data_IF_011484493478
#
_entry.id   IF_011484493478
#
_cell.length_a   1.000
_cell.length_b   1.000
_cell.length_c   1.000
_cell.angle_alpha   90.00
_cell.angle_beta   90.00
_cell.angle_gamma   90.00
#
_symmetry.space_group_name_H-M   'P 1'
#
loop_
_entity.id
_entity.type
_entity.pdbx_description
1 polymer ?
#
# COMPACT_ATOMS: atom_id res chain seq x y z
N UNK A 1 21.27 -3.95 -10.23
CA UNK A 1 21.84 -2.96 -10.97
C UNK A 1 21.28 -1.68 -10.99
N UNK A 2 22.02 -0.62 -10.81
CA UNK A 2 21.52 0.61 -9.80
C UNK A 2 21.16 1.55 -11.52
N UNK A 3 20.11 2.27 -11.40
CA UNK A 3 19.85 3.16 -12.45
C UNK A 3 20.78 4.34 -12.28
N UNK A 4 21.44 4.67 -13.22
CA UNK A 4 22.08 6.14 -13.26
C UNK A 4 21.89 7.40 -13.26
N UNK A 5 20.05 7.46 -12.96
CA UNK A 5 19.63 8.86 -12.83
C UNK A 5 18.66 9.30 -11.64
N UNK A 6 19.11 8.45 -10.56
CA UNK A 6 18.48 8.95 -9.64
C UNK A 6 17.00 8.98 -9.32
N UNK A 7 16.33 7.76 -10.33
CA UNK A 7 14.80 7.97 -10.86
C UNK A 7 14.52 7.33 -10.09
N UNK A 8 13.29 7.84 -9.01
CA UNK A 8 12.23 6.34 -8.24
C UNK A 8 11.54 5.41 -8.75
N UNK A 9 11.60 4.34 -8.51
CA UNK A 9 11.42 3.15 -9.54
C UNK A 9 9.34 3.51 -9.02
N UNK A 10 8.95 3.76 -9.99
CA UNK A 10 7.61 3.95 -10.22
C UNK A 10 6.86 2.36 -10.74
N UNK A 11 6.95 1.67 -9.21
CA UNK A 11 6.09 0.72 -8.87
C UNK A 11 5.00 0.88 -8.20
N UNK A 12 3.81 0.78 -8.15
CA UNK A 12 2.86 0.75 -7.16
C UNK A 12 3.22 0.88 -5.76
N UNK A 13 3.72 1.56 -4.93
CA UNK A 13 3.77 1.20 -3.58
C UNK A 13 2.97 -0.25 -3.46
N UNK A 14 3.35 -0.93 -2.25
CA UNK A 14 2.57 -2.50 -2.15
C UNK A 14 1.46 -1.70 -1.11
N UNK A 15 1.33 -0.82 -0.16
CA UNK A 15 0.29 0.00 0.39
C UNK A 15 -0.85 0.64 -0.79
N UNK A 16 -0.55 0.73 -1.74
CA UNK A 16 -1.32 1.64 -2.75
C UNK A 16 -1.99 0.50 -3.43
N UNK A 17 -1.26 -0.52 -3.60
CA UNK A 17 -2.01 -1.53 -4.28
C UNK A 17 -2.94 -2.75 -3.59
N UNK A 18 -2.50 -2.52 -2.34
CA UNK A 18 -3.96 -2.90 -1.18
C UNK A 18 -5.06 -2.23 -0.54
N UNK A 19 -4.61 -0.76 -0.86
CA UNK A 19 -5.81 0.18 -0.98
C UNK A 19 -6.38 0.43 -2.12
N UNK A 20 -5.84 0.65 -3.21
CA UNK A 20 -6.84 0.68 -4.70
C UNK A 20 -6.86 -0.67 -4.99
N UNK A 21 -6.04 -1.52 -4.99
CA UNK A 21 -6.60 -3.29 -5.97
C UNK A 21 -7.64 -3.64 -4.68
N UNK A 22 -7.12 -3.68 -3.51
CA UNK A 22 -8.06 -4.77 -2.53
C UNK A 22 -9.38 -3.92 -1.66
N UNK A 23 -8.98 -3.00 -1.37
CA UNK A 23 -9.67 -2.44 -0.21
C UNK A 23 -10.32 -1.72 -1.16
N UNK A 24 -10.59 -1.12 -2.21
CA UNK A 24 -11.24 -0.38 -3.37
C UNK A 24 -11.52 0.86 -2.35
N UNK A 25 -10.58 1.51 -1.86
CA UNK A 25 -10.98 2.90 -1.09
C UNK A 25 -9.95 3.82 -1.27
N UNK A 26 -10.21 5.27 -0.86
CA UNK A 26 -9.08 6.27 -1.14
C UNK A 26 -8.17 6.59 -0.04
N UNK A 27 -7.92 7.67 -0.44
CA UNK A 27 -6.10 7.52 0.88
C UNK A 27 -6.89 8.47 1.74
N UNK A 28 -7.84 9.08 1.52
CA UNK A 28 -8.98 9.28 3.05
C UNK A 28 -9.28 9.15 3.74
N UNK A 29 -9.99 7.96 3.25
CA UNK A 29 -11.17 6.65 3.58
C UNK A 29 -9.80 6.21 4.66
N UNK A 30 -9.00 5.40 3.75
CA UNK A 30 -7.61 4.71 4.93
C UNK A 30 -7.08 5.21 5.44
N UNK A 31 -6.77 6.37 5.51
CA UNK A 31 -6.43 7.26 6.71
C UNK A 31 -7.15 7.08 7.64
N UNK A 32 -7.97 7.64 7.66
CA UNK A 32 -9.27 7.59 9.06
C UNK A 32 -9.79 6.41 9.69
N UNK A 33 -9.63 5.27 8.40
CA UNK A 33 -9.56 3.83 9.54
C UNK A 33 -8.87 3.68 10.05
N UNK A 34 -7.36 3.87 9.83
CA UNK A 34 -6.20 3.61 10.66
C UNK A 34 -6.00 4.75 11.70
N UNK A 35 -6.38 6.16 11.31
CA UNK A 35 -6.51 6.70 12.38
C UNK A 35 -5.01 7.47 12.26
N UNK A 36 -4.78 8.12 10.97
CA UNK A 36 -3.58 8.56 10.58
C UNK A 36 -3.84 9.89 9.86
N UNK A 37 -2.70 10.93 9.38
CA UNK A 37 -2.99 12.13 8.64
C UNK A 37 -2.99 11.47 7.06
N UNK A 38 -4.06 11.55 6.34
CA UNK A 38 -3.89 11.56 4.76
C UNK A 38 -2.36 11.85 3.72
N UNK A 39 -1.71 13.21 4.91
CA UNK A 39 -0.73 12.95 4.25
C UNK A 39 0.48 12.18 4.10
N UNK A 40 0.09 11.70 5.68
CA UNK A 40 1.41 10.36 5.87
C UNK A 40 1.22 9.13 4.35
N UNK A 41 -0.41 8.78 4.17
CA UNK A 41 -0.53 7.78 3.59
C UNK A 41 0.02 8.38 2.16
N UNK A 42 -0.16 9.65 1.59
CA UNK A 42 0.21 9.98 0.37
C UNK A 42 2.25 9.62 0.10
N UNK A 43 2.57 10.07 1.47
CA UNK A 43 4.13 10.02 1.18
C UNK A 43 4.40 8.68 1.27
N UNK A 44 4.02 7.49 2.02
CA UNK A 44 4.39 6.33 1.51
C UNK A 44 4.10 5.70 0.76
N UNK A 45 2.68 6.16 -0.29
CA UNK A 45 2.66 5.38 -1.63
C UNK A 45 3.33 6.20 -2.59
N UNK A 46 4.06 7.67 -2.45
CA UNK A 46 4.82 7.79 -3.21
C UNK A 46 6.47 7.75 -2.99
N UNK A 47 6.68 6.15 -2.13
CA UNK A 47 7.88 6.17 -1.48
C UNK A 47 9.05 7.26 -0.78
N UNK A 48 7.75 7.76 0.13
CA UNK A 48 8.83 8.85 0.76
C UNK A 48 8.58 8.47 2.61
N UNK A 49 9.48 7.48 2.56
CA UNK A 49 8.95 6.99 4.38
C UNK A 49 8.30 5.32 4.09
N UNK A 50 8.72 4.07 5.10
CA UNK A 50 8.42 3.40 4.97
C UNK A 50 6.74 3.19 5.75
N UNK A 51 5.67 2.26 5.80
CA UNK A 51 4.53 1.70 5.94
C UNK A 51 4.73 1.32 7.57
N UNK A 52 4.80 2.50 8.72
CA UNK A 52 4.88 1.87 10.01
C UNK A 52 3.52 1.81 10.24
N UNK A 53 3.42 0.40 11.28
CA UNK A 53 1.85 0.32 11.93
C UNK A 53 1.84 -0.22 13.11
N UNK A 54 0.76 0.40 14.05
CA UNK A 54 0.66 -0.32 15.38
C UNK A 54 -0.26 -1.75 15.19
N UNK A 55 -0.22 -2.20 16.02
CA UNK A 55 -0.62 -3.86 16.17
C UNK A 55 -2.03 -3.26 15.96
N UNK A 56 -2.73 -2.32 16.85
CA UNK A 56 -4.18 -2.03 16.36
C UNK A 56 -4.34 -1.83 14.92
N UNK A 57 -3.60 -0.69 14.38
CA UNK A 57 -3.52 -0.40 12.81
C UNK A 57 -3.75 -1.81 12.11
N UNK A 58 -2.82 -3.00 12.49
CA UNK A 58 -2.12 -3.90 11.63
C UNK A 58 -3.49 -4.66 11.26
N UNK A 59 -4.28 -4.74 12.71
CA UNK A 59 -5.15 -5.56 12.82
C UNK A 59 -7.00 -5.20 12.05
N UNK A 60 -6.87 -3.82 11.92
CA UNK A 60 -8.07 -3.19 11.44
C UNK A 60 -8.06 -3.33 9.64
N UNK A 61 -6.56 -2.99 9.42
CA UNK A 61 -6.11 -3.23 7.81
C UNK A 61 -6.37 -4.75 7.25
N UNK A 62 -6.70 -5.61 9.01
CA UNK A 62 -6.43 -7.26 8.38
C UNK A 62 -7.80 -7.86 8.09
N UNK A 63 -8.76 -7.06 9.16
CA UNK A 63 -10.17 -6.99 9.38
C UNK A 63 -10.38 -6.88 7.72
N UNK A 64 -10.13 -5.44 7.70
CA UNK A 64 -11.01 -5.06 6.26
C UNK A 64 -10.64 -5.72 4.72
N UNK A 65 -9.75 -6.67 4.93
CA UNK A 65 -9.44 -6.98 3.86
C UNK A 65 -9.80 -8.77 4.08
N UNK A 66 -9.91 -8.74 5.19
CA UNK A 66 -11.28 -9.68 5.44
C UNK A 66 -12.71 -10.15 5.01
N UNK A 67 -13.04 -8.44 5.36
CA UNK A 67 -14.38 -8.47 4.83
C UNK A 67 -14.55 -8.09 3.36
N UNK A 68 -13.70 -8.47 2.66
CA UNK A 68 -13.70 -8.35 1.62
C UNK A 68 -12.94 -9.32 0.54
N UNK A 69 -13.19 -10.41 1.32
CA UNK A 69 -12.84 -11.84 1.42
C UNK A 69 -11.07 -12.35 0.81
N UNK A 70 -10.38 -11.26 1.03
CA UNK A 70 -8.63 -11.50 1.22
C UNK A 70 -8.04 -12.26 2.49
N UNK A 71 -7.68 -13.34 2.34
CA UNK A 71 -6.97 -13.83 3.35
C UNK A 71 -5.41 -13.19 3.05
N UNK A 72 -4.88 -12.93 4.14
CA UNK A 72 -3.23 -12.62 4.69
C UNK A 72 -2.63 -13.49 3.74
N UNK A 73 -3.10 -14.74 3.69
CA UNK A 73 -2.32 -15.91 2.80
C UNK A 73 -2.19 -15.65 1.18
N UNK A 74 -3.13 -14.98 1.18
CA UNK A 74 -3.75 -15.07 -0.49
C UNK A 74 -2.67 -13.60 -0.90
N UNK A 75 -2.51 -12.75 0.05
CA UNK A 75 -1.61 -11.31 -0.30
C UNK A 75 -0.08 -11.86 -1.26
N UNK A 76 0.07 -10.99 -2.31
CA UNK A 76 1.56 -11.45 -3.03
C UNK A 76 2.69 -11.04 -1.95
N UNK A 77 4.09 -11.54 -2.07
CA UNK A 77 4.95 -10.97 -1.36
C UNK A 77 5.87 -10.03 -2.33
N UNK A 78 5.12 -10.01 -3.76
CA UNK A 78 5.99 -8.93 -4.73
C UNK A 78 4.79 -8.45 -5.36
N UNK A 79 4.70 -6.93 -5.11
CA UNK A 79 4.14 -6.12 -5.09
C UNK A 79 4.22 -5.48 -6.62
N UNK A 80 5.92 -5.98 -7.00
CA UNK A 80 6.09 -5.18 -8.84
C UNK A 80 5.55 -5.44 -9.91
N UNK A 81 4.23 -4.74 -9.45
CA UNK A 81 3.34 -5.32 -11.07
C UNK A 81 3.47 -4.14 -11.77
N UNK A 82 4.56 -3.75 -12.93
CA UNK A 82 3.99 -2.72 -13.57
C UNK A 82 5.32 -2.50 -14.63
N UNK A 83 6.07 -3.08 -15.57
CA UNK A 83 6.86 -3.12 -16.73
C UNK A 83 6.63 -4.28 -17.42
N UNK A 84 5.55 -5.05 -17.95
CA UNK A 84 5.79 -5.57 -19.16
C UNK A 84 5.49 -4.87 -20.22
N UNK A 85 7.13 -4.25 -20.89
CA UNK A 85 7.29 -3.84 -21.96
C UNK A 85 7.07 -5.06 -22.75
N UNK A 86 6.82 -4.48 -24.16
CA UNK A 86 6.27 -5.11 -25.39
C UNK A 86 7.26 -5.99 -25.85
#
# INVERSE_FOLDING_TARGET
MLDPNGSKVEGNSPLKAIREGLLKISQQEFASMIGIAVSTVSRWERGNGTPVFTPGQFKLIMDKLSEKGVSIKDLPDDWSAGKTSK
#
